data_IF_830827864974
#
_entry.id   IF_830827864974
#
_cell.length_a   1.000
_cell.length_b   1.000
_cell.length_c   1.000
_cell.angle_alpha   90.00
_cell.angle_beta   90.00
_cell.angle_gamma   90.00
#
_symmetry.space_group_name_H-M   'P 1'
#
loop_
_entity.id
_entity.type
_entity.pdbx_description
1 polymer ?
#
# COMPACT_ATOMS: atom_id res chain seq x y z
N UNK A 1 31.12 15.66 -73.67
CA UNK A 1 30.38 15.77 -72.50
C UNK A 1 30.89 16.15 -71.43
N UNK A 2 30.97 17.30 -70.60
CA UNK A 2 31.92 17.74 -69.88
C UNK A 2 30.44 18.59 -69.08
N UNK A 3 30.87 18.13 -67.60
CA UNK A 3 30.01 18.12 -66.27
C UNK A 3 30.50 19.70 -66.12
N UNK A 4 29.87 20.53 -66.64
CA UNK A 4 30.30 22.29 -65.79
C UNK A 4 29.61 22.24 -64.07
N UNK A 5 30.36 22.16 -63.39
CA UNK A 5 30.62 22.28 -62.39
C UNK A 5 30.78 23.95 -62.07
N UNK A 6 29.32 24.24 -61.87
CA UNK A 6 28.99 25.85 -61.45
C UNK A 6 29.42 25.88 -60.03
N UNK A 7 30.46 27.16 -60.21
CA UNK A 7 30.54 27.32 -58.45
C UNK A 7 29.95 28.06 -57.36
N UNK A 8 28.51 27.91 -58.24
CA UNK A 8 26.95 28.28 -57.72
C UNK A 8 26.68 27.70 -56.94
N UNK A 9 26.49 26.14 -57.47
CA UNK A 9 25.69 25.09 -56.84
C UNK A 9 26.82 24.39 -55.57
N UNK A 10 27.89 24.32 -55.49
CA UNK A 10 28.80 24.30 -54.21
C UNK A 10 28.54 25.19 -52.74
N UNK A 11 28.57 26.67 -53.27
CA UNK A 11 28.34 27.70 -52.14
C UNK A 11 26.73 27.72 -51.86
N UNK A 12 26.24 27.69 -52.53
CA UNK A 12 24.69 27.58 -52.06
C UNK A 12 24.30 26.18 -51.22
N UNK A 13 24.89 25.32 -51.76
CA UNK A 13 25.20 23.87 -50.76
C UNK A 13 26.28 24.22 -49.36
N UNK A 14 26.73 25.07 -49.45
CA UNK A 14 27.22 25.18 -48.30
C UNK A 14 26.87 26.15 -47.39
N UNK A 15 26.18 27.37 -47.72
CA UNK A 15 25.04 27.99 -47.76
C UNK A 15 24.13 27.13 -46.59
N UNK A 16 23.40 26.02 -47.15
CA UNK A 16 22.19 25.17 -46.92
C UNK A 16 23.01 24.73 -45.40
N UNK A 17 23.80 24.18 -45.94
CA UNK A 17 24.90 23.18 -44.49
C UNK A 17 24.57 24.30 -43.46
N UNK A 18 25.46 25.22 -43.56
CA UNK A 18 25.62 26.19 -42.31
C UNK A 18 24.27 26.70 -41.82
N UNK A 19 23.32 26.96 -42.64
CA UNK A 19 21.54 27.81 -42.28
C UNK A 19 20.89 26.20 -41.45
N UNK A 20 21.36 24.75 -41.71
CA UNK A 20 20.66 23.37 -40.90
C UNK A 20 21.60 23.89 -39.57
N UNK A 21 23.04 23.40 -39.66
CA UNK A 21 23.91 23.40 -38.52
C UNK A 21 23.50 24.66 -37.58
N UNK A 22 23.82 25.92 -38.46
CA UNK A 22 22.99 26.79 -37.41
C UNK A 22 21.80 26.48 -36.58
N UNK A 23 20.44 25.99 -37.45
CA UNK A 23 19.30 25.30 -36.64
C UNK A 23 19.41 24.47 -35.56
N UNK A 24 20.46 23.60 -36.02
CA UNK A 24 20.95 22.23 -35.17
C UNK A 24 21.28 23.28 -33.61
N UNK A 25 21.98 23.59 -33.93
CA UNK A 25 23.11 24.51 -32.73
C UNK A 25 21.88 24.94 -31.79
N UNK A 26 20.84 25.76 -32.43
CA UNK A 26 19.49 26.72 -31.68
C UNK A 26 18.97 25.61 -30.86
N UNK A 27 18.69 24.50 -31.91
CA UNK A 27 17.70 23.39 -31.06
C UNK A 27 18.38 22.71 -30.28
N UNK A 28 19.64 22.35 -30.41
CA UNK A 28 20.32 21.48 -29.26
C UNK A 28 21.07 22.08 -28.15
N UNK A 29 20.64 23.66 -28.28
CA UNK A 29 21.31 24.78 -26.90
C UNK A 29 19.94 25.05 -26.10
N UNK A 30 19.35 23.94 -25.47
CA UNK A 30 18.37 24.54 -24.37
C UNK A 30 19.25 24.26 -22.98
N UNK A 31 20.36 24.84 -22.87
CA UNK A 31 20.93 24.49 -21.77
C UNK A 31 20.34 24.82 -20.33
N UNK A 32 19.08 26.22 -20.92
CA UNK A 32 17.97 26.53 -19.61
C UNK A 32 17.09 26.92 -20.41
N UNK A 33 15.94 26.04 -20.11
CA UNK A 33 14.71 26.17 -20.38
C UNK A 33 13.83 26.79 -19.09
N UNK A 34 13.05 27.61 -19.15
CA UNK A 34 12.01 28.29 -18.15
C UNK A 34 11.07 28.26 -18.48
N UNK A 35 9.98 27.96 -18.32
CA UNK A 35 8.46 27.77 -18.37
C UNK A 35 7.76 29.09 -17.35
N UNK A 36 7.76 29.99 -17.85
CA UNK A 36 7.05 31.04 -17.36
C UNK A 36 5.41 31.14 -17.05
N UNK A 37 4.92 30.53 -18.09
CA UNK A 37 3.65 30.78 -18.27
C UNK A 37 3.18 29.88 -18.99
N UNK A 38 2.15 28.78 -18.93
CA UNK A 38 1.47 27.79 -19.74
C UNK A 38 2.05 26.47 -19.13
N UNK A 39 1.98 25.19 -19.84
CA UNK A 39 2.49 23.93 -19.47
C UNK A 39 3.49 23.00 -20.29
N UNK A 40 4.22 22.17 -19.63
CA UNK A 40 4.94 21.09 -20.50
C UNK A 40 3.55 19.86 -20.82
N UNK A 41 3.59 19.57 -22.02
CA UNK A 41 3.00 18.49 -22.29
C UNK A 41 3.90 17.60 -23.29
N UNK A 42 4.46 16.60 -22.22
CA UNK A 42 4.76 15.14 -23.51
C UNK A 42 3.89 14.04 -24.07
N UNK A 43 4.17 13.99 -25.15
CA UNK A 43 3.61 13.17 -26.29
C UNK A 43 4.35 11.77 -26.86
N UNK A 44 3.34 10.48 -27.57
CA UNK A 44 3.89 9.75 -27.89
C UNK A 44 4.97 9.34 -26.87
N UNK A 45 4.81 8.84 -25.99
CA UNK A 45 6.17 8.04 -24.82
C UNK A 45 6.92 8.83 -24.08
N UNK A 46 7.21 10.22 -24.79
CA UNK A 46 8.16 11.19 -24.13
C UNK A 46 7.84 11.08 -22.64
N UNK A 47 9.22 11.16 -22.06
CA UNK A 47 9.53 11.18 -20.70
C UNK A 47 9.85 12.34 -20.14
N UNK A 48 9.85 12.69 -18.71
CA UNK A 48 11.22 13.72 -18.06
C UNK A 48 11.92 12.66 -17.03
N UNK A 49 13.01 13.13 -17.58
CA UNK A 49 14.32 12.66 -16.62
C UNK A 49 15.37 13.25 -16.29
N UNK A 50 15.49 13.41 -14.78
CA UNK A 50 16.52 14.26 -14.17
C UNK A 50 18.15 13.25 -13.89
N UNK A 51 18.86 13.41 -14.17
CA UNK A 51 19.97 13.01 -14.04
C UNK A 51 21.11 13.82 -12.95
N UNK A 52 21.55 13.36 -12.00
CA UNK A 52 22.58 13.67 -11.59
C UNK A 52 24.18 14.09 -11.78
N UNK A 53 25.12 14.87 -11.00
CA UNK A 53 26.23 15.09 -11.66
C UNK A 53 26.72 13.93 -11.61
N UNK A 54 26.87 12.99 -11.15
CA UNK A 54 27.24 11.24 -10.71
C UNK A 54 26.50 10.45 -11.93
N UNK A 55 26.01 10.78 -12.75
CA UNK A 55 25.09 9.92 -14.15
C UNK A 55 23.99 9.63 -13.62
N UNK A 56 23.56 9.08 -12.40
CA UNK A 56 22.43 8.83 -11.36
C UNK A 56 21.15 9.14 -12.17
N UNK A 57 20.18 8.17 -12.08
CA UNK A 57 18.64 8.84 -12.51
C UNK A 57 18.17 8.89 -10.96
N UNK A 58 17.63 10.40 -10.70
CA UNK A 58 17.08 11.17 -9.36
C UNK A 58 15.81 11.01 -10.17
N UNK A 59 15.30 11.43 -11.12
CA UNK A 59 14.03 11.43 -11.19
C UNK A 59 13.54 11.21 -12.42
N UNK A 60 12.13 10.43 -12.59
CA UNK A 60 11.47 9.67 -14.01
C UNK A 60 10.15 9.72 -14.17
N UNK A 61 9.87 10.34 -14.88
CA UNK A 61 8.24 10.37 -15.16
C UNK A 61 8.28 9.78 -16.91
N UNK A 62 7.82 8.77 -17.10
CA UNK A 62 7.42 7.78 -18.47
C UNK A 62 7.18 6.79 -18.63
N UNK A 63 7.16 6.02 -20.01
CA UNK A 63 7.02 4.44 -19.57
C UNK A 63 8.16 3.93 -19.37
N UNK A 64 7.77 2.51 -18.67
CA UNK A 64 8.97 1.41 -18.41
C UNK A 64 9.10 1.07 -19.77
N UNK A 65 9.94 -0.44 -19.58
CA UNK A 65 10.28 -1.25 -20.55
C UNK A 65 8.85 -1.93 -21.70
N UNK A 66 8.03 -1.93 -20.78
CA UNK A 66 6.72 -2.48 -21.39
C UNK A 66 5.79 -1.54 -21.88
N UNK A 67 6.23 -0.59 -21.64
CA UNK A 67 5.55 1.17 -22.35
C UNK A 67 4.27 1.11 -21.10
N UNK A 68 4.48 0.93 -19.93
CA UNK A 68 3.51 1.44 -18.91
C UNK A 68 3.75 2.51 -18.21
N UNK A 69 3.25 3.83 -17.86
CA UNK A 69 3.40 4.60 -17.39
C UNK A 69 3.85 4.42 -15.88
N UNK A 70 5.07 5.04 -15.19
CA UNK A 70 5.75 4.87 -14.13
C UNK A 70 6.21 6.21 -13.83
N UNK A 71 6.04 6.82 -12.08
CA UNK A 71 6.93 8.15 -11.78
C UNK A 71 8.17 7.13 -10.50
N UNK A 72 8.70 7.77 -10.71
CA UNK A 72 10.11 6.97 -9.94
C UNK A 72 10.84 8.47 -9.40
N UNK A 73 11.33 8.58 -8.30
CA UNK A 73 11.85 9.88 -7.31
C UNK A 73 13.08 8.91 -6.93
N UNK A 74 14.21 9.09 -6.44
CA UNK A 74 15.30 8.46 -5.90
C UNK A 74 16.20 9.12 -4.89
N UNK A 75 16.85 9.12 -4.25
CA UNK A 75 17.78 9.20 -3.21
C UNK A 75 18.99 9.69 -4.01
N UNK A 76 20.22 10.35 -3.29
CA UNK A 76 21.69 10.77 -3.72
C UNK A 76 21.96 9.06 -4.30
N UNK A 77 21.75 8.50 -3.54
CA UNK A 77 22.72 6.99 -3.65
C UNK A 77 21.57 6.03 -5.37
N UNK A 78 20.52 6.68 -5.57
CA UNK A 78 19.76 5.88 -6.86
C UNK A 78 19.15 5.39 -6.07
N UNK A 79 18.90 5.01 -4.83
CA UNK A 79 17.63 4.15 -4.67
C UNK A 79 16.38 4.78 -4.60
N UNK A 80 15.24 4.06 -4.66
CA UNK A 80 13.75 4.60 -5.05
C UNK A 80 13.51 5.09 -3.40
N UNK A 81 13.33 6.43 -3.16
CA UNK A 81 12.43 7.13 -1.95
C UNK A 81 10.72 7.11 -2.41
N UNK A 82 10.65 7.59 -3.76
CA UNK A 82 8.94 7.21 -4.41
C UNK A 82 9.01 6.49 -5.46
N UNK A 83 8.25 5.87 -5.74
CA UNK A 83 7.82 5.19 -7.09
C UNK A 83 6.46 4.58 -7.46
N UNK A 84 5.96 4.62 -8.62
CA UNK A 84 5.28 3.82 -8.99
C UNK A 84 5.24 2.30 -9.64
N UNK A 85 4.68 1.00 -9.18
CA UNK A 85 4.72 -0.28 -9.48
C UNK A 85 3.67 -0.68 -9.99
N UNK A 86 3.78 -2.03 -10.44
CA UNK A 86 2.09 -3.10 -10.80
C UNK A 86 2.62 -4.46 -9.68
N UNK A 87 1.03 -4.49 -8.95
CA UNK A 87 1.07 -5.80 -8.26
C UNK A 87 0.16 -6.63 -9.42
N UNK A 88 -0.34 -6.59 -10.72
CA UNK A 88 -0.39 -7.24 -11.46
C UNK A 88 -1.43 -6.05 -12.82
N UNK A 89 -1.76 -6.86 -13.94
CA UNK A 89 -2.44 -6.35 -15.25
C UNK A 89 -3.68 -4.98 -14.19
N UNK A 90 -3.22 -3.97 -14.99
CA UNK A 90 -3.76 -2.82 -14.07
C UNK A 90 -4.12 -2.34 -12.37
N UNK A 91 -3.30 -2.59 -12.25
CA UNK A 91 -3.09 -3.01 -10.48
C UNK A 91 -1.80 -2.41 -10.48
N UNK A 92 -1.85 -0.85 -10.72
CA UNK A 92 -0.92 0.06 -10.35
C UNK A 92 -0.73 0.59 -8.79
N UNK A 93 0.38 0.37 -8.14
CA UNK A 93 0.43 1.28 -6.74
C UNK A 93 1.58 2.32 -6.56
N UNK A 94 1.44 3.24 -5.61
CA UNK A 94 2.40 3.84 -5.15
C UNK A 94 2.99 3.32 -4.38
N UNK A 95 4.60 3.59 -3.79
CA UNK A 95 4.96 3.44 -2.62
C UNK A 95 5.92 4.21 -2.18
N UNK A 96 6.13 4.96 -0.85
CA UNK A 96 7.69 5.45 -0.45
C UNK A 96 8.16 4.65 0.84
N UNK A 97 9.26 4.59 0.79
CA UNK A 97 10.39 3.89 1.09
C UNK A 97 11.10 4.50 2.42
N UNK A 98 11.84 3.81 2.91
CA UNK A 98 12.95 4.27 4.01
C UNK A 98 14.53 4.40 3.18
N UNK A 99 15.28 3.96 4.03
CA UNK A 99 16.63 4.30 3.46
C UNK A 99 17.14 2.72 3.02
N UNK A 100 16.74 2.05 4.07
CA UNK A 100 16.39 0.36 3.91
C UNK A 100 15.20 0.02 2.78
N UNK A 101 14.54 0.70 1.99
CA UNK A 101 14.17 0.49 0.94
C UNK A 101 12.96 -0.62 1.72
N UNK A 102 12.40 -0.35 2.92
CA UNK A 102 10.89 -1.04 3.27
C UNK A 102 10.11 0.36 3.11
N UNK A 103 8.92 -0.18 2.82
CA UNK A 103 8.02 0.22 1.96
C UNK A 103 7.05 1.24 3.79
N UNK A 104 7.12 2.76 4.19
CA UNK A 104 6.47 3.66 4.94
C UNK A 104 5.00 3.75 4.87
N UNK A 105 4.90 3.93 3.47
CA UNK A 105 3.53 4.60 2.70
C UNK A 105 3.02 4.09 1.35
N UNK A 106 2.21 3.37 1.33
CA UNK A 106 2.00 2.59 0.39
C UNK A 106 0.40 2.41 -0.05
N UNK A 107 -0.06 2.09 -1.40
CA UNK A 107 -1.31 1.94 -1.53
C UNK A 107 -1.70 0.66 -1.36
N UNK A 108 -3.09 -0.07 -1.29
CA UNK A 108 -2.98 -1.44 -1.57
C UNK A 108 -3.96 -1.38 -3.53
N UNK A 109 -2.78 -1.49 -4.00
CA UNK A 109 -3.24 -1.95 -5.52
C UNK A 109 -3.67 -3.68 -5.61
N UNK A 110 -3.72 -4.25 -4.89
CA UNK A 110 -4.50 -5.67 -5.17
C UNK A 110 -5.80 -5.73 -4.78
N UNK A 111 -6.68 -4.84 -3.40
CA UNK A 111 -7.97 -4.87 -2.96
C UNK A 111 -8.67 -3.19 -3.96
N UNK A 112 -7.86 -2.75 -4.25
CA UNK A 112 -8.25 -1.24 -4.71
C UNK A 112 -8.69 -0.60 -3.61
N UNK A 113 -7.91 -0.73 -2.45
CA UNK A 113 -8.78 -0.12 -1.10
C UNK A 113 -7.66 0.35 0.09
N UNK A 114 -8.07 1.73 0.07
CA UNK A 114 -7.01 2.14 1.20
C UNK A 114 -5.11 2.10 1.09
N UNK A 115 -5.10 2.03 2.35
CA UNK A 115 -3.16 2.13 2.73
C UNK A 115 -2.95 0.17 2.69
N UNK A 116 -1.84 -0.13 1.59
CA UNK A 116 -1.24 -0.97 2.45
C UNK A 116 0.04 -0.52 3.57
N UNK A 117 0.46 0.37 3.53
CA UNK A 117 1.19 1.06 4.71
C UNK A 117 0.90 2.57 5.22
N UNK A 118 1.04 2.88 6.14
CA UNK A 118 1.75 2.39 7.49
C UNK A 118 0.30 1.32 7.86
N UNK A 119 0.09 0.01 8.43
CA UNK A 119 -1.04 -0.68 9.39
C UNK A 119 -1.13 0.73 10.73
N UNK A 120 -2.37 0.47 10.74
CA UNK A 120 -2.75 1.49 11.50
C UNK A 120 -3.92 0.76 12.13
N UNK A 121 -3.12 0.57 13.58
CA UNK A 121 -3.44 -0.06 15.11
C UNK A 121 -5.22 0.45 15.62
N UNK A 122 -5.66 -0.45 15.82
CA UNK A 122 -6.91 -0.40 16.81
C UNK A 122 -6.50 -0.58 18.08
N UNK A 123 -6.26 0.45 18.59
CA UNK A 123 -5.87 -0.25 20.03
C UNK A 123 -6.91 -0.20 21.10
N UNK A 124 -6.22 -2.16 21.63
CA UNK A 124 -7.12 -1.94 22.74
C UNK A 124 -5.82 -2.64 23.76
N UNK A 125 -6.64 -2.93 25.01
CA UNK A 125 -5.17 -3.23 26.00
C UNK A 125 -5.48 -4.09 27.45
N UNK A 126 -6.80 -4.45 27.48
CA UNK A 126 -7.39 -4.73 28.84
C UNK A 126 -6.52 -6.31 28.66
N UNK A 127 -5.65 -6.25 29.90
CA UNK A 127 -4.79 -7.62 30.15
C UNK A 127 -5.07 -8.21 31.10
N UNK A 128 -5.67 -7.48 32.35
CA UNK A 128 -5.99 -8.67 33.68
C UNK A 128 -7.09 -9.23 33.65
N UNK A 129 -7.15 -10.42 33.95
CA UNK A 129 -7.73 -11.49 33.87
C UNK A 129 -9.00 -11.17 34.91
N UNK A 130 -8.95 -10.66 35.95
CA UNK A 130 -10.44 -9.92 36.68
C UNK A 130 -10.80 -9.32 35.77
N UNK A 131 -10.70 -8.29 35.37
CA UNK A 131 -11.58 -7.56 34.77
C UNK A 131 -12.36 -7.47 33.04
N UNK A 132 -11.62 -8.65 33.05
CA UNK A 132 -12.30 -9.04 30.86
C UNK A 132 -13.19 -9.62 31.62
N UNK A 133 -14.58 -9.07 30.42
CA UNK A 133 -15.88 -10.04 30.59
C UNK A 133 -15.93 -11.02 30.46
N UNK A 134 -16.66 -11.82 31.30
CA UNK A 134 -16.65 -13.66 31.03
C UNK A 134 -18.30 -14.08 30.77
N UNK A 135 -18.57 -14.97 30.26
CA UNK A 135 -19.67 -15.61 30.64
C UNK A 135 -19.60 -17.43 31.08
N UNK A 136 -20.61 -17.89 31.47
CA UNK A 136 -21.29 -19.26 31.91
C UNK A 136 -21.84 -19.76 30.76
N UNK A 137 -22.54 -18.41 29.86
CA UNK A 137 -23.43 -19.60 29.09
C UNK A 137 -22.74 -20.39 28.34
N UNK A 138 -23.85 -21.71 27.69
CA UNK A 138 -23.59 -22.62 26.66
C UNK A 138 -24.21 -21.90 25.26
N UNK A 139 -24.11 -20.76 25.18
CA UNK A 139 -24.91 -20.27 24.07
C UNK A 139 -24.14 -19.00 23.84
N UNK A 140 -23.24 -18.68 22.78
CA UNK A 140 -22.39 -17.65 22.16
C UNK A 140 -23.14 -16.21 22.46
N UNK A 141 -22.19 -15.23 23.17
CA UNK A 141 -22.54 -14.03 23.78
C UNK A 141 -21.60 -12.93 23.59
N UNK A 142 -21.56 -11.84 22.87
CA UNK A 142 -20.64 -10.72 22.72
C UNK A 142 -20.46 -10.24 23.92
N UNK A 143 -18.78 -10.24 24.41
CA UNK A 143 -17.92 -10.44 25.46
C UNK A 143 -17.15 -8.72 24.71
N UNK A 144 -16.64 -8.72 23.62
CA UNK A 144 -16.23 -7.63 23.47
C UNK A 144 -16.45 -7.11 21.98
N UNK A 145 -16.66 -5.94 21.64
CA UNK A 145 -16.90 -5.32 20.87
C UNK A 145 -15.88 -4.21 20.01
N UNK A 146 -16.02 -3.94 18.55
CA UNK A 146 -15.23 -3.23 18.68
C UNK A 146 -16.01 -2.10 17.64
N UNK A 147 -16.17 -0.56 17.41
CA UNK A 147 -16.68 -0.02 16.28
C UNK A 147 -15.01 0.76 15.67
N UNK A 148 -14.91 0.74 14.73
CA UNK A 148 -14.17 1.58 13.59
C UNK A 148 -14.78 2.34 12.58
N UNK A 149 -13.57 3.02 11.31
CA UNK A 149 -13.88 2.87 10.64
C UNK A 149 -12.91 1.62 9.32
N UNK A 150 -13.44 1.50 8.39
CA UNK A 150 -12.62 0.55 7.36
C UNK A 150 -12.11 1.22 6.71
N UNK A 151 -10.54 1.21 7.17
CA UNK A 151 -9.34 1.83 6.53
C UNK A 151 -8.21 0.70 5.56
N UNK A 152 -8.50 -1.05 5.87
CA UNK A 152 -7.70 -1.80 5.18
C UNK A 152 -8.89 -2.72 4.66
N UNK A 153 -8.95 -3.59 4.18
CA UNK A 153 -9.34 -4.80 3.40
C UNK A 153 -9.22 -6.05 4.45
N UNK A 154 -8.72 -5.92 5.23
CA UNK A 154 -8.32 -7.53 5.85
C UNK A 154 -7.95 -6.95 7.63
N UNK A 155 -8.28 -7.73 8.64
CA UNK A 155 -7.77 -7.37 10.44
C UNK A 155 -7.29 -8.84 10.28
N UNK A 156 -6.02 -7.92 10.97
CA UNK A 156 -5.54 -9.34 11.97
C UNK A 156 -5.33 -9.07 13.67
N UNK A 157 -6.59 -9.58 13.88
CA UNK A 157 -6.31 -9.53 15.35
C UNK A 157 -5.96 -10.73 16.54
N UNK A 158 -5.58 -10.26 17.64
CA UNK A 158 -5.14 -11.27 18.46
C UNK A 158 -6.02 -10.93 19.71
N UNK A 159 -6.56 -12.17 20.43
CA UNK A 159 -7.76 -12.30 21.52
C UNK A 159 -6.80 -12.98 22.23
N UNK A 160 -7.32 -12.48 23.93
CA UNK A 160 -7.29 -13.09 24.94
C UNK A 160 -8.21 -13.89 25.09
N UNK A 161 -8.14 -14.94 25.52
CA UNK A 161 -8.57 -16.44 25.82
C UNK A 161 -8.29 -17.17 26.74
N UNK A 162 -9.13 -17.66 27.77
CA UNK A 162 -9.26 -18.44 28.30
C UNK A 162 -10.52 -19.09 29.37
N UNK A 163 -10.21 -20.16 30.19
CA UNK A 163 -11.82 -20.66 30.78
C UNK A 163 -11.02 -21.09 32.52
N UNK A 164 -12.02 -21.17 32.93
CA UNK A 164 -11.60 -21.72 34.83
C UNK A 164 -11.70 -23.35 34.49
N UNK A 165 -10.45 -23.63 35.39
CA UNK A 165 -10.19 -25.04 35.46
C UNK A 165 -11.34 -25.58 35.46
N UNK A 166 -11.52 -26.79 34.88
CA UNK A 166 -12.24 -27.73 34.44
C UNK A 166 -13.42 -27.44 33.62
N UNK A 167 -13.40 -26.26 32.89
CA UNK A 167 -13.99 -25.35 31.91
C UNK A 167 -13.73 -25.82 30.29
N UNK A 168 -13.94 -25.94 29.28
CA UNK A 168 -13.75 -25.30 27.84
C UNK A 168 -15.04 -24.71 27.39
N UNK A 169 -14.36 -23.74 26.42
CA UNK A 169 -15.23 -22.74 25.36
C UNK A 169 -15.05 -23.20 23.95
N UNK A 170 -15.36 -21.85 23.34
CA UNK A 170 -15.23 -21.57 22.16
C UNK A 170 -15.42 -20.12 21.95
N UNK A 171 -14.78 -19.52 21.22
CA UNK A 171 -14.94 -17.87 20.68
C UNK A 171 -14.72 -17.77 19.01
N UNK A 172 -15.88 -16.92 18.89
CA UNK A 172 -15.83 -16.82 17.54
C UNK A 172 -15.77 -14.72 16.88
N UNK A 173 -15.38 -14.28 16.13
CA UNK A 173 -15.23 -13.22 15.98
C UNK A 173 -16.22 -12.77 14.61
N UNK A 174 -17.30 -12.23 14.40
CA UNK A 174 -18.31 -11.56 13.77
C UNK A 174 -18.40 -9.99 13.04
N UNK A 175 -18.67 -9.90 11.56
CA UNK A 175 -19.12 -8.65 11.31
C UNK A 175 -20.37 -8.98 10.82
N UNK A 176 -21.47 -8.11 11.79
CA UNK A 176 -22.98 -7.64 11.40
C UNK A 176 -23.24 -9.20 11.48
N UNK A 177 -23.32 -9.97 12.23
CA UNK A 177 -23.74 -11.41 12.58
C UNK A 177 -23.10 -12.41 11.56
N UNK A 178 -22.04 -11.87 10.76
CA UNK A 178 -21.48 -13.13 10.18
C UNK A 178 -20.31 -13.75 10.58
N UNK A 179 -19.88 -15.00 10.89
CA UNK A 179 -19.10 -15.07 11.45
C UNK A 179 -17.15 -15.17 10.44
N UNK A 180 -16.39 -14.36 10.65
CA UNK A 180 -15.14 -14.05 10.03
C UNK A 180 -13.80 -15.14 10.56
N UNK A 181 -14.08 -15.57 11.93
CA UNK A 181 -12.95 -16.54 12.65
C UNK A 181 -13.69 -17.48 13.60
N UNK A 182 -13.43 -18.21 13.87
CA UNK A 182 -13.17 -19.07 15.66
C UNK A 182 -12.35 -19.77 15.94
N UNK A 183 -12.38 -20.37 17.16
CA UNK A 183 -11.66 -21.35 17.37
C UNK A 183 -11.86 -21.92 19.24
N UNK A 184 -11.24 -22.82 19.68
CA UNK A 184 -11.50 -23.24 20.92
C UNK A 184 -10.79 -22.65 21.79
N UNK A 185 -11.36 -22.48 22.83
CA UNK A 185 -10.81 -22.35 24.29
C UNK A 185 -10.52 -24.00 25.21
N UNK A 186 -9.09 -23.53 25.77
CA UNK A 186 -8.88 -24.33 26.46
C UNK A 186 -8.70 -24.05 28.08
N UNK A 187 -8.64 -25.67 28.89
CA UNK A 187 -8.76 -25.78 30.06
C UNK A 187 -8.08 -24.86 31.13
N UNK A 188 -8.45 -23.94 31.86
CA UNK A 188 -7.20 -23.79 32.89
C UNK A 188 -6.38 -22.76 32.53
N UNK A 189 -5.87 -22.44 31.09
CA UNK A 189 -5.37 -21.25 30.63
C UNK A 189 -5.90 -19.88 29.90
N UNK A 190 -4.60 -19.21 30.30
CA UNK A 190 -5.26 -17.52 29.73
C UNK A 190 -4.36 -17.80 28.16
N UNK A 191 -4.76 -17.96 27.28
CA UNK A 191 -3.68 -18.27 25.66
C UNK A 191 -3.97 -16.98 25.21
N UNK A 192 -3.38 -16.70 24.27
CA UNK A 192 -3.53 -15.67 23.00
C UNK A 192 -3.98 -16.74 21.63
N UNK A 193 -5.14 -16.19 21.19
CA UNK A 193 -5.46 -16.74 19.43
C UNK A 193 -5.08 -15.76 18.76
N UNK A 194 -4.96 -16.19 17.04
CA UNK A 194 -4.67 -15.04 16.64
C UNK A 194 -5.73 -15.54 15.05
N UNK A 195 -6.38 -14.26 14.59
CA UNK A 195 -7.05 -14.44 14.14
C UNK A 195 -6.73 -13.38 12.50
N UNK A 196 -7.15 -13.54 11.52
CA UNK A 196 -6.84 -12.83 10.36
C UNK A 196 -8.15 -13.19 9.24
N UNK A 197 -8.55 -12.27 8.82
CA UNK A 197 -9.81 -12.04 7.97
C UNK A 197 -9.94 -11.13 7.65
N UNK A 198 -10.92 -11.26 6.33
CA UNK A 198 -11.23 -10.05 4.96
C UNK A 198 -12.54 -9.36 6.42
N UNK A 199 -12.42 -8.09 5.96
CA UNK A 199 -13.88 -7.10 6.52
C UNK A 199 -14.75 -6.95 5.36
N UNK A 200 -16.23 -6.60 5.36
CA UNK A 200 -16.67 -6.06 4.42
C UNK A 200 -16.81 -4.69 4.53
N UNK A 201 -17.34 -3.90 3.89
CA UNK A 201 -17.52 -2.76 4.03
C UNK A 201 -16.69 -1.97 2.39
N UNK A 202 -17.29 -0.61 2.45
CA UNK A 202 -16.60 0.29 1.65
C UNK A 202 -15.44 0.97 2.31
N UNK A 203 -14.41 1.63 1.91
CA UNK A 203 -13.26 2.35 2.67
C UNK A 203 -14.04 3.58 3.56
N UNK A 204 -13.58 3.86 4.46
CA UNK A 204 -14.21 4.58 5.51
C UNK A 204 -15.91 4.54 6.23
N UNK A 205 -16.28 3.30 5.57
CA UNK A 205 -17.62 2.67 5.78
C UNK A 205 -17.42 2.23 7.52
N UNK A 206 -18.23 2.33 8.36
CA UNK A 206 -18.90 1.35 10.00
C UNK A 206 -18.15 0.48 9.52
N UNK A 207 -16.84 -0.23 10.85
CA UNK A 207 -16.67 -1.56 10.95
C UNK A 207 -17.07 -1.90 11.98
N UNK A 208 -17.68 -2.71 12.24
CA UNK A 208 -18.64 -3.26 13.63
C UNK A 208 -17.71 -5.05 13.69
N UNK A 209 -17.04 -5.07 14.49
CA UNK A 209 -16.73 -6.69 15.09
C UNK A 209 -16.82 -6.87 16.19
N UNK A 210 -17.94 -7.82 16.59
CA UNK A 210 -18.12 -8.47 17.70
C UNK A 210 -17.36 -9.85 18.17
N UNK A 211 -16.98 -10.00 19.23
CA UNK A 211 -15.91 -10.93 20.01
C UNK A 211 -16.86 -11.71 20.68
N UNK A 212 -17.68 -13.33 20.26
CA UNK A 212 -18.18 -13.82 21.02
C UNK A 212 -17.67 -14.79 22.08
N UNK A 213 -17.99 -15.90 22.81
CA UNK A 213 -17.53 -16.43 23.98
C UNK A 213 -18.86 -17.14 23.89
N UNK A 214 -18.60 -19.01 24.27
CA UNK A 214 -19.59 -19.61 24.68
C UNK A 214 -18.68 -20.53 25.37
N UNK A 215 -18.97 -21.29 26.51
CA UNK A 215 -19.05 -22.42 27.39
C UNK A 215 -19.55 -23.67 26.48
N UNK A 216 -18.33 -24.47 26.17
CA UNK A 216 -18.11 -25.75 25.45
C UNK A 216 -18.49 -26.87 26.19
N UNK A 217 -18.13 -27.12 27.68
CA UNK A 217 -18.14 -28.01 28.47
C UNK A 217 -17.80 -27.73 29.64
N UNK A 218 -18.16 -27.80 31.24
CA UNK A 218 -17.87 -26.88 32.13
C UNK A 218 -18.91 -26.42 32.87
N UNK A 219 -18.71 -25.96 34.32
CA UNK A 219 -19.69 -25.62 34.94
C UNK A 219 -19.19 -23.83 35.51
N UNK A 220 -17.53 -23.62 34.72
CA UNK A 220 -16.77 -22.20 35.10
C UNK A 220 -17.15 -21.24 34.08
N UNK A 221 -16.19 -20.09 34.36
CA UNK A 221 -16.23 -18.96 33.51
C UNK A 221 -15.13 -19.29 32.27
N UNK A 222 -15.80 -18.61 31.06
CA UNK A 222 -14.70 -18.29 29.83
C UNK A 222 -14.61 -17.09 29.65
N UNK A 223 -13.62 -16.70 28.83
CA UNK A 223 -13.80 -15.20 28.35
C UNK A 223 -12.93 -14.98 26.95
N UNK A 224 -13.65 -14.23 26.02
CA UNK A 224 -12.29 -13.48 24.91
C UNK A 224 -12.86 -12.44 25.20
N UNK A 225 -11.36 -11.88 24.81
CA UNK A 225 -11.62 -10.29 24.53
C UNK A 225 -10.24 -9.40 23.84
N UNK A 226 -10.63 -8.79 23.03
CA UNK A 226 -9.78 -8.30 21.92
C UNK A 226 -8.66 -7.45 22.84
N UNK A 227 -7.32 -7.80 22.44
CA UNK A 227 -5.82 -8.10 23.00
C UNK A 227 -5.34 -6.77 21.73
N UNK A 228 -5.07 -7.36 20.88
CA UNK A 228 -4.68 -6.00 19.95
C UNK A 228 -5.15 -6.20 18.55
N UNK A 229 -5.78 -5.55 17.88
CA UNK A 229 -6.57 -5.15 15.94
C UNK A 229 -5.23 -4.43 15.15
N UNK A 230 -5.14 -4.71 14.09
CA UNK A 230 -4.41 -3.71 13.39
C UNK A 230 -4.85 -4.28 11.56
N UNK A 231 -5.46 -2.80 10.72
CA UNK A 231 -5.69 -3.23 9.66
C UNK A 231 -4.73 -3.59 8.90
N UNK A 232 -4.73 -4.25 8.29
CA UNK A 232 -3.73 -5.20 7.03
C UNK A 232 -4.08 -5.42 5.99
N UNK A 233 -2.74 -4.90 4.43
CA UNK A 233 -3.22 -5.19 3.10
C UNK A 233 -3.97 -6.50 2.73
N UNK A 234 -4.47 -6.86 1.53
CA UNK A 234 -4.28 -8.68 1.11
C UNK A 234 -3.30 -9.33 1.31
#
# INVERSE_FOLDING_TARGET
MGLELHPSNIVDRIKRLEQRVTEVYKKVGLSSAVIRKGGLTLLDDAFFRMVDDNGVEIMYFGPDSEGRQVALLRREGGAPVLYTYFAGPGQQYWALTDGAQNQVVADDAFSGQGLARPYLPLPHGQTDWNVMPKTTSGSFVTLDEVRYYKQHPRVNMTLRVGATVGTTGEWRVQQDGVTLASGAIANGVLTIAYATFAVTGSHMAPLNLDVQGRVASGAGSITAHIREAGGIQS
#
